data_IF_539404043435
#
_entry.id   IF_539404043435
#
_cell.length_a   1.000
_cell.length_b   1.000
_cell.length_c   1.000
_cell.angle_alpha   90.00
_cell.angle_beta   90.00
_cell.angle_gamma   90.00
#
_symmetry.space_group_name_H-M   'P 1'
#
loop_
_entity.id
_entity.type
_entity.pdbx_description
1 polymer ?
#
# COMPACT_ATOMS: atom_id res chain seq x y z
N UNK A 1 1.20 -11.74 6.19
CA UNK A 1 1.25 -12.38 7.39
C UNK A 1 1.16 -11.15 9.20
N UNK A 2 0.24 -11.24 10.19
CA UNK A 2 0.17 -10.43 10.66
C UNK A 2 1.52 -10.66 12.10
N UNK A 3 2.19 -12.19 11.79
CA UNK A 3 3.59 -12.02 12.20
C UNK A 3 4.78 -10.86 12.23
N UNK A 4 4.54 -10.69 10.54
CA UNK A 4 5.60 -9.55 10.46
C UNK A 4 5.65 -8.22 10.60
N UNK A 5 3.97 -7.48 11.25
CA UNK A 5 3.30 -6.54 11.59
C UNK A 5 4.17 -6.01 12.69
N UNK A 6 4.58 -4.68 12.92
CA UNK A 6 5.74 -3.97 13.89
C UNK A 6 4.62 -3.70 15.04
N UNK A 7 3.22 -3.73 14.77
CA UNK A 7 2.62 -2.97 15.89
C UNK A 7 1.66 -4.31 16.57
N UNK A 8 1.66 -5.49 16.08
CA UNK A 8 0.49 -6.41 16.80
C UNK A 8 1.20 -7.02 17.99
N UNK A 9 0.83 -6.21 18.96
CA UNK A 9 1.29 -7.19 20.68
C UNK A 9 -0.41 -6.84 20.90
N UNK A 10 -1.34 -6.66 20.65
CA UNK A 10 -2.81 -6.74 20.87
C UNK A 10 -3.91 -7.50 20.21
N UNK A 11 -3.44 -7.89 18.90
CA UNK A 11 -4.50 -8.42 18.07
C UNK A 11 -3.74 -9.07 16.50
N UNK A 12 -3.62 -9.94 16.32
CA UNK A 12 -2.72 -10.89 15.31
C UNK A 12 -3.34 -10.94 14.30
N UNK A 13 -4.30 -10.09 14.03
CA UNK A 13 -5.53 -9.93 12.54
C UNK A 13 -4.39 -9.79 11.82
N UNK A 14 -4.12 -10.40 10.59
CA UNK A 14 -3.78 -10.28 9.34
C UNK A 14 -4.54 -8.48 8.40
N UNK A 15 -3.52 -8.02 7.72
CA UNK A 15 -4.08 -6.84 7.22
C UNK A 15 -4.20 -7.60 5.77
N UNK A 16 -4.95 -7.43 5.35
CA UNK A 16 -5.72 -7.11 3.68
C UNK A 16 -5.15 -5.88 3.07
N UNK A 17 -4.19 -6.15 2.00
CA UNK A 17 -3.74 -4.91 0.83
C UNK A 17 -4.55 -5.17 -0.53
N UNK A 18 -5.44 -4.49 -0.96
CA UNK A 18 -6.28 -4.66 -2.07
C UNK A 18 -4.92 -4.28 -3.40
N UNK A 19 -5.41 -5.06 -4.23
CA UNK A 19 -4.26 -5.24 -5.53
C UNK A 19 -4.81 -4.93 -6.64
N UNK A 20 -4.30 -3.36 -7.45
CA UNK A 20 -5.14 -2.83 -8.83
C UNK A 20 -4.92 -3.64 -9.49
N UNK A 21 -5.35 -3.92 -10.83
CA UNK A 21 -5.05 -4.97 -11.93
C UNK A 21 -3.64 -5.04 -12.46
N UNK A 22 -2.87 -3.16 -12.65
CA UNK A 22 -1.81 -3.28 -12.52
C UNK A 22 -0.74 -4.16 -12.17
N UNK A 23 -0.62 -3.74 -10.73
CA UNK A 23 -0.05 -4.34 -9.80
C UNK A 23 -0.17 -6.22 -9.43
N UNK A 24 -2.01 -6.94 -9.78
CA UNK A 24 -1.31 -7.78 -10.13
C UNK A 24 -0.99 -8.60 -11.08
N UNK A 25 -0.89 -7.63 -12.72
CA UNK A 25 0.52 -8.37 -13.84
C UNK A 25 1.16 -7.84 -13.42
N UNK A 26 1.79 -7.41 -12.64
CA UNK A 26 3.31 -7.11 -11.88
C UNK A 26 3.12 -8.99 -11.46
N UNK A 27 2.64 -9.10 -10.32
CA UNK A 27 2.67 -9.99 -9.73
C UNK A 27 3.13 -11.45 -10.42
N UNK A 28 1.95 -11.45 -11.77
CA UNK A 28 1.81 -12.46 -12.53
C UNK A 28 3.39 -12.62 -13.53
N UNK A 29 4.04 -11.45 -13.64
CA UNK A 29 5.29 -11.98 -14.10
C UNK A 29 6.16 -12.22 -13.19
N UNK A 30 6.42 -12.53 -12.31
CA UNK A 30 7.61 -12.87 -11.24
C UNK A 30 7.16 -14.56 -10.50
N UNK A 31 8.17 -14.70 -10.91
CA UNK A 31 8.51 -16.20 -10.32
C UNK A 31 8.21 -16.20 -8.60
N UNK A 32 7.73 -16.78 -8.01
CA UNK A 32 7.44 -17.67 -6.67
C UNK A 32 8.35 -18.82 -6.40
N UNK A 33 9.17 -18.57 -5.83
CA UNK A 33 10.29 -19.61 -5.21
C UNK A 33 9.53 -20.95 -4.79
N UNK A 34 10.76 -22.08 -4.65
CA UNK A 34 9.76 -23.22 -3.81
C UNK A 34 9.44 -23.21 -2.49
N UNK A 35 9.71 -21.95 -1.80
CA UNK A 35 9.49 -21.78 -0.05
C UNK A 35 8.06 -20.87 -0.60
N UNK A 36 7.67 -20.51 -1.40
CA UNK A 36 6.26 -19.75 -1.43
C UNK A 36 6.66 -17.94 -1.45
N UNK A 37 7.87 -17.86 -1.62
CA UNK A 37 8.31 -16.64 -1.81
C UNK A 37 8.21 -15.43 -2.81
N UNK A 38 7.52 -14.69 -3.67
CA UNK A 38 7.64 -14.00 -4.68
C UNK A 38 8.79 -13.09 -4.71
N UNK A 39 9.02 -12.21 -3.74
CA UNK A 39 10.65 -11.64 -3.95
C UNK A 39 11.75 -12.24 -2.91
N UNK A 40 12.17 -13.08 -3.35
CA UNK A 40 13.57 -13.88 -3.02
C UNK A 40 14.80 -12.95 -3.28
N UNK A 41 15.70 -12.97 -1.85
CA UNK A 41 17.08 -12.97 -2.39
C UNK A 41 18.02 -13.99 -2.70
N UNK A 42 18.92 -13.74 -3.10
CA UNK A 42 20.44 -14.66 -3.38
C UNK A 42 20.37 -15.85 -2.89
N UNK A 43 19.81 -16.39 -1.61
CA UNK A 43 20.02 -17.24 -0.88
C UNK A 43 18.38 -18.28 -0.79
N UNK A 44 17.58 -17.59 -1.18
CA UNK A 44 16.06 -18.45 -1.32
C UNK A 44 15.19 -18.14 -0.02
N UNK A 45 15.64 -16.93 0.71
CA UNK A 45 14.84 -15.82 1.78
C UNK A 45 14.20 -14.98 1.38
N UNK A 46 14.10 -13.91 2.42
CA UNK A 46 13.08 -12.91 1.84
C UNK A 46 14.35 -11.81 1.67
N UNK A 47 14.23 -11.06 0.68
CA UNK A 47 14.80 -9.61 -0.01
C UNK A 47 15.11 -8.88 1.69
N UNK A 48 16.41 -8.56 2.16
CA UNK A 48 16.79 -7.25 3.05
C UNK A 48 15.63 -6.37 3.04
N UNK A 49 15.49 -5.59 4.17
CA UNK A 49 14.65 -4.31 4.19
C UNK A 49 15.54 -3.29 3.30
N UNK A 50 16.79 -3.43 2.83
CA UNK A 50 17.54 -2.40 2.45
C UNK A 50 17.57 -2.64 0.92
N UNK A 51 17.04 -3.54 0.23
CA UNK A 51 16.93 -4.60 -0.87
C UNK A 51 16.94 -2.99 -2.13
N UNK A 52 15.54 -2.78 -1.75
CA UNK A 52 14.29 -1.92 -2.49
C UNK A 52 15.14 -0.21 -2.14
N UNK A 53 15.77 0.43 -1.18
CA UNK A 53 16.29 1.39 -1.15
C UNK A 53 18.21 1.25 -1.95
N UNK A 54 18.62 0.15 -1.78
CA UNK A 54 19.59 0.04 -2.52
C UNK A 54 19.42 -0.13 -4.06
N UNK A 55 18.74 -0.68 -4.71
CA UNK A 55 17.72 -1.02 -5.87
C UNK A 55 17.51 0.25 -6.36
N UNK A 56 17.08 0.94 -5.97
CA UNK A 56 16.63 2.44 -6.30
C UNK A 56 17.97 3.18 -6.51
N UNK A 57 18.98 3.38 -5.83
CA UNK A 57 20.18 4.18 -5.68
C UNK A 57 20.63 4.00 -6.93
N UNK A 58 21.03 2.56 -7.28
CA UNK A 58 21.53 2.47 -8.30
C UNK A 58 20.88 2.34 -9.78
N UNK A 59 19.69 3.31 -9.95
CA UNK A 59 19.04 3.55 -10.97
C UNK A 59 18.51 4.62 -10.96
N UNK A 60 19.47 5.15 -10.23
CA UNK A 60 20.03 6.78 -10.09
C UNK A 60 18.99 7.49 -9.51
N UNK A 61 18.54 7.16 -8.71
CA UNK A 61 17.15 7.44 -7.56
C UNK A 61 17.61 8.41 -6.50
N UNK A 62 18.96 8.28 -6.01
CA UNK A 62 19.83 8.59 -5.04
C UNK A 62 19.56 9.92 -4.50
N UNK A 63 18.61 10.31 -3.36
CA UNK A 63 18.15 11.84 -2.89
C UNK A 63 16.95 11.89 -3.50
N UNK A 64 16.78 11.32 -4.97
CA UNK A 64 15.09 11.54 -5.72
C UNK A 64 14.49 10.99 -5.13
N UNK A 65 14.07 10.11 -4.53
CA UNK A 65 12.95 9.24 -4.24
C UNK A 65 13.42 7.88 -3.46
N UNK A 66 12.89 7.51 -2.70
CA UNK A 66 13.08 6.61 -1.62
C UNK A 66 11.74 5.69 -1.79
N UNK A 67 11.73 4.14 -0.97
CA UNK A 67 10.95 3.64 -0.53
C UNK A 67 9.77 4.27 -0.35
N UNK A 68 9.57 4.69 1.13
CA UNK A 68 8.74 5.72 1.98
C UNK A 68 8.06 6.38 1.20
N UNK A 69 9.08 7.64 0.57
CA UNK A 69 8.29 8.30 -0.49
C UNK A 69 7.62 7.85 -1.18
N UNK A 70 7.21 6.75 -1.55
CA UNK A 70 6.14 6.09 -2.52
C UNK A 70 4.69 6.18 -1.61
N UNK A 71 4.82 5.73 0.10
CA UNK A 71 3.64 6.02 0.61
C UNK A 71 3.39 7.39 1.07
N UNK A 72 3.92 8.42 1.13
CA UNK A 72 3.86 9.62 1.47
C UNK A 72 3.46 10.37 -0.11
N UNK A 73 3.33 10.07 -0.94
CA UNK A 73 3.12 10.24 -2.58
C UNK A 73 1.58 9.81 -2.49
N UNK A 74 1.54 8.88 -2.34
CA UNK A 74 -0.28 8.17 -1.87
C UNK A 74 -1.15 9.05 -0.95
N UNK A 75 -0.70 8.81 -0.15
CA UNK A 75 -0.98 10.04 1.34
C UNK A 75 -1.88 11.53 0.54
N UNK A 76 -0.35 12.10 -0.07
CA UNK A 76 -0.43 13.57 -0.82
C UNK A 76 -1.78 13.38 -1.91
N UNK A 77 -1.67 12.58 -2.63
CA UNK A 77 -3.05 12.06 -3.42
C UNK A 77 -4.14 11.71 -3.10
N UNK A 78 -4.41 10.80 -2.10
CA UNK A 78 -5.48 11.16 -0.71
C UNK A 78 -5.53 11.73 -0.54
N UNK A 79 -5.10 12.87 -0.30
CA UNK A 79 -5.38 14.22 0.43
C UNK A 79 -6.07 15.21 -0.65
N UNK A 80 -5.44 15.32 -1.47
CA UNK A 80 -5.90 16.34 -2.49
C UNK A 80 -6.64 15.74 -3.38
N UNK A 81 -7.03 14.15 -4.15
CA UNK A 81 -7.80 14.11 -5.67
C UNK A 81 -8.67 12.72 -4.46
N UNK A 82 -8.62 12.40 -3.49
CA UNK A 82 -9.76 11.45 -2.61
C UNK A 82 -10.90 12.11 -1.94
N UNK A 83 -12.22 12.23 -2.34
CA UNK A 83 -12.94 13.20 -1.56
C UNK A 83 -13.68 11.65 -0.53
N UNK A 84 -12.88 11.46 0.10
CA UNK A 84 -13.07 10.19 1.40
C UNK A 84 -13.11 10.60 2.65
N UNK A 85 -13.55 9.76 3.80
CA UNK A 85 -13.18 10.00 5.12
C UNK A 85 -11.69 10.02 5.34
N UNK A 86 -11.48 10.38 6.48
CA UNK A 86 -9.91 10.60 7.07
C UNK A 86 -9.76 9.06 7.10
N UNK A 87 -10.85 8.03 7.59
CA UNK A 87 -10.36 6.89 8.55
C UNK A 87 -9.64 6.05 7.35
N UNK A 88 -10.81 6.21 5.81
CA UNK A 88 -10.51 5.42 4.61
C UNK A 88 -8.87 5.69 4.51
N UNK A 89 -8.64 6.86 4.21
CA UNK A 89 -7.30 7.52 3.91
C UNK A 89 -6.28 6.82 4.44
N UNK A 90 -6.39 6.54 5.99
CA UNK A 90 -5.08 6.23 7.15
C UNK A 90 -5.49 4.75 6.72
N UNK A 91 -6.51 4.20 6.98
CA UNK A 91 -6.38 2.64 6.23
C UNK A 91 -5.87 2.48 4.95
N UNK A 92 -5.95 2.80 3.97
CA UNK A 92 -5.24 2.90 2.56
C UNK A 92 -3.96 3.31 2.65
N UNK A 93 -3.34 3.51 3.73
CA UNK A 93 -1.98 3.30 4.15
C UNK A 93 -1.53 3.20 5.27
N UNK A 94 -2.47 2.04 5.67
CA UNK A 94 -2.22 1.25 6.59
C UNK A 94 -2.35 1.62 8.43
N UNK A 95 -2.17 3.17 8.42
CA UNK A 95 -2.23 3.58 9.43
C UNK A 95 -3.39 3.51 10.68
N UNK A 96 -3.34 2.65 11.73
CA UNK A 96 -4.11 2.75 12.71
C UNK A 96 -4.85 4.13 13.20
N UNK A 97 -6.02 4.44 13.13
CA UNK A 97 -6.46 5.16 13.78
C UNK A 97 -7.46 5.26 14.69
N UNK A 98 -7.08 6.58 15.69
CA UNK A 98 -7.68 6.90 16.98
C UNK A 98 -7.33 5.68 17.89
N UNK A 99 -8.23 6.63 19.04
CA UNK A 99 -7.56 5.47 20.32
C UNK A 99 -7.97 4.09 20.65
N UNK A 100 -7.41 3.27 21.27
CA UNK A 100 -7.26 2.11 21.40
C UNK A 100 -8.87 1.47 21.51
N UNK A 101 -9.49 2.40 21.97
CA UNK A 101 -11.43 2.27 22.47
C UNK A 101 -12.30 2.32 20.88
N UNK A 102 -11.79 3.35 20.21
CA UNK A 102 -12.08 3.81 18.82
C UNK A 102 -12.10 2.53 17.50
N UNK A 103 -10.71 1.69 18.04
CA UNK A 103 -10.25 0.46 17.10
C UNK A 103 -11.01 0.03 17.60
N UNK A 104 -11.52 -0.21 18.50
CA UNK A 104 -12.19 -2.05 18.99
C UNK A 104 -14.20 -1.62 18.42
N UNK A 105 -14.00 -1.09 18.00
CA UNK A 105 -15.33 -0.24 17.39
C UNK A 105 -15.46 -0.27 16.17
N UNK A 106 -14.00 -0.28 15.47
CA UNK A 106 -13.86 -0.20 13.88
C UNK A 106 -13.68 -1.58 13.58
N UNK A 107 -15.47 -2.18 12.94
CA UNK A 107 -15.78 -3.50 12.27
C UNK A 107 -14.80 -3.83 11.50
N UNK A 108 -14.86 -2.85 9.89
CA UNK A 108 -14.62 -3.08 8.73
C UNK A 108 -13.16 -2.45 8.73
N UNK A 109 -12.86 -2.95 7.89
CA UNK A 109 -11.14 -2.79 7.31
C UNK A 109 -11.43 -1.43 5.84
N UNK A 110 -12.72 -1.80 5.46
CA UNK A 110 -12.83 -0.58 4.08
C UNK A 110 -12.95 -1.11 3.14
N UNK A 111 -12.55 -3.00 3.01
CA UNK A 111 -11.47 -2.90 1.77
C UNK A 111 -12.11 -3.23 0.64
N UNK A 112 -13.18 -2.74 0.01
CA UNK A 112 -14.11 -2.47 -0.91
C UNK A 112 -13.60 -0.83 -1.60
N UNK A 113 -14.08 -0.04 0.06
CA UNK A 113 -13.34 1.43 -0.73
C UNK A 113 -11.87 1.04 -0.55
N UNK A 114 -11.09 0.94 -0.04
CA UNK A 114 -9.69 0.97 -0.46
C UNK A 114 -9.20 0.14 -1.75
N UNK A 115 -9.88 -0.87 -2.07
CA UNK A 115 -10.11 -1.23 -3.70
C UNK A 115 -9.96 -0.66 -4.45
N UNK A 116 -11.16 0.32 -4.41
CA UNK A 116 -11.35 1.49 -5.45
C UNK A 116 -10.45 2.58 -5.43
N UNK A 117 -9.99 3.09 -4.04
CA UNK A 117 -8.66 3.90 -4.26
C UNK A 117 -7.38 3.63 -4.90
N UNK A 118 -6.72 2.50 -4.13
CA UNK A 118 -6.00 1.24 -5.19
C UNK A 118 -5.83 1.17 -6.70
N UNK A 119 -6.82 0.93 -7.56
CA UNK A 119 -7.12 1.26 -8.59
C UNK A 119 -6.71 2.52 -9.67
N UNK A 120 -8.07 3.82 -9.00
CA UNK A 120 -7.42 4.61 -8.71
C UNK A 120 -6.40 5.41 -8.92
N UNK A 121 -5.62 5.30 -7.67
CA UNK A 121 -3.95 5.34 -7.83
C UNK A 121 -3.08 5.20 -8.80
N UNK A 122 -3.46 3.45 -9.58
CA UNK A 122 -2.73 3.35 -10.25
C UNK A 122 -2.97 3.72 -11.56
N UNK A 123 -4.16 4.04 -11.83
CA UNK A 123 -5.06 4.83 -13.37
C UNK A 123 -3.92 5.82 -13.11
N UNK A 124 -3.72 6.71 -11.69
CA UNK A 124 -2.98 7.93 -12.05
C UNK A 124 -1.53 8.19 -12.41
N UNK A 125 -0.73 7.20 -11.19
CA UNK A 125 0.20 6.61 -12.17
C UNK A 125 0.55 6.34 -13.22
N UNK A 126 -0.42 6.06 -14.46
CA UNK A 126 -0.42 5.38 -15.88
C UNK A 126 -0.79 6.36 -16.41
N UNK A 127 -1.17 7.63 -16.05
CA UNK A 127 -1.59 8.37 -16.50
C UNK A 127 -2.92 9.08 -17.48
N UNK A 128 -3.60 7.24 -16.82
CA UNK A 128 -5.14 7.13 -17.32
C UNK A 128 -6.04 7.82 -16.66
N UNK A 129 -5.76 8.48 -15.42
CA UNK A 129 -6.67 9.09 -14.95
C UNK A 129 -6.01 10.69 -14.30
N UNK A 130 -6.47 11.86 -14.57
CA UNK A 130 -6.42 13.19 -14.06
C UNK A 130 -6.66 13.50 -13.26
N UNK A 131 -5.41 13.90 -12.27
CA UNK A 131 -5.39 15.14 -11.25
C UNK A 131 -6.86 15.58 -10.70
N UNK A 132 -7.79 15.43 -12.10
CA UNK A 132 -8.26 16.70 -11.96
C UNK A 132 -9.72 15.78 -11.06
N UNK A 133 -9.87 17.03 -9.95
CA UNK A 133 -11.25 16.99 -8.78
C UNK A 133 -12.79 16.04 -9.48
N UNK A 134 -13.04 15.26 -10.02
CA UNK A 134 -13.86 14.38 -10.07
C UNK A 134 -14.37 13.67 -9.08
N UNK A 135 -15.45 14.54 -8.18
CA UNK A 135 -15.67 14.23 -6.50
C UNK A 135 -16.68 13.10 -6.94
N UNK A 136 -16.09 11.85 -6.77
CA UNK A 136 -16.67 10.61 -6.54
C UNK A 136 -16.82 11.00 -5.33
N UNK A 137 -18.19 10.84 -4.57
CA UNK A 137 -18.80 10.61 -3.41
C UNK A 137 -18.56 9.43 -3.16
N UNK A 138 -17.62 8.40 -2.42
CA UNK A 138 -18.11 7.29 -2.45
C UNK A 138 -19.24 7.15 -0.97
N UNK A 139 -20.46 6.94 -1.09
CA UNK A 139 -21.58 6.62 0.20
C UNK A 139 -21.27 5.72 0.32
#
# INVERSE_FOLDING_TARGET
PAKHMKASKLKKEAFRVPLSDEALKVIDKCYINSNGILFSGERGDYISNNTMYHYMNKRGFFKVASPHGFRSSLRTWLDECANVDYQIKEAVISHKFGSTVSQSYARSDHFEKRKVLHERWSNYLLGKESASLSVLTIR
#
